data_IF_413648911373
#
_entry.id   IF_413648911373
#
_cell.length_a   1.000
_cell.length_b   1.000
_cell.length_c   1.000
_cell.angle_alpha   90.00
_cell.angle_beta   90.00
_cell.angle_gamma   90.00
#
_symmetry.space_group_name_H-M   'P 1'
#
loop_
_entity.id
_entity.type
_entity.pdbx_description
1 polymer ?
#
# COMPACT_ATOMS: atom_id res chain seq x y z
N UNK A 1 -0.51 10.40 17.35
CA UNK A 1 1.14 10.42 17.37
C UNK A 1 2.06 10.89 18.10
N UNK A 2 2.80 10.07 18.24
CA UNK A 2 4.35 11.41 19.20
C UNK A 2 5.15 12.00 18.90
N UNK A 3 5.19 12.32 17.36
CA UNK A 3 5.92 12.85 16.38
C UNK A 3 5.38 14.58 16.07
N UNK A 4 3.87 14.61 16.63
CA UNK A 4 3.63 15.62 17.06
C UNK A 4 3.60 16.52 17.50
N UNK A 5 4.51 15.56 18.69
CA UNK A 5 4.63 16.49 20.33
C UNK A 5 6.05 17.21 19.87
N UNK A 6 6.55 16.93 18.57
CA UNK A 6 8.16 17.41 18.09
C UNK A 6 9.24 16.92 19.15
N UNK A 7 10.11 17.40 18.44
CA UNK A 7 11.64 17.16 19.14
C UNK A 7 12.31 15.57 18.83
N UNK A 8 12.11 14.38 18.63
CA UNK A 8 12.77 13.59 18.75
C UNK A 8 12.70 12.79 17.52
N UNK A 9 12.64 13.03 16.04
CA UNK A 9 12.24 12.77 14.90
C UNK A 9 12.95 13.95 13.90
N UNK A 10 13.78 13.14 13.23
CA UNK A 10 14.59 14.23 11.98
C UNK A 10 13.56 13.97 11.00
N UNK A 11 12.83 12.73 10.50
CA UNK A 11 13.04 11.95 8.89
C UNK A 11 11.36 11.14 9.83
N UNK A 12 9.75 11.55 8.79
CA UNK A 12 9.05 10.58 9.65
C UNK A 12 9.13 9.64 7.80
N UNK A 13 8.74 8.56 7.87
CA UNK A 13 8.37 7.73 6.50
C UNK A 13 6.55 7.22 6.69
N UNK A 14 5.80 7.61 6.13
CA UNK A 14 3.96 7.29 6.61
C UNK A 14 3.54 7.02 5.30
N UNK A 15 1.93 6.58 5.78
CA UNK A 15 1.00 6.87 4.79
C UNK A 15 0.59 7.79 3.99
N UNK A 16 0.06 8.08 3.02
CA UNK A 16 -0.48 9.28 2.67
C UNK A 16 -1.62 10.05 3.01
N UNK A 17 -2.68 9.56 3.76
CA UNK A 17 -3.40 9.89 4.78
C UNK A 17 -3.11 10.36 6.05
N UNK A 18 -1.93 9.71 6.65
CA UNK A 18 -1.04 10.38 7.86
C UNK A 18 -0.63 11.52 7.50
N UNK A 19 0.05 11.67 6.33
CA UNK A 19 0.97 12.70 5.77
C UNK A 19 0.04 14.04 5.34
N UNK A 20 -1.21 13.60 4.52
CA UNK A 20 -2.07 14.46 4.33
C UNK A 20 -2.48 15.73 5.30
N UNK A 21 -2.57 14.91 6.42
CA UNK A 21 -3.33 15.46 8.20
C UNK A 21 -2.20 16.05 8.39
N UNK A 22 -0.75 15.62 8.62
CA UNK A 22 0.62 16.78 8.78
C UNK A 22 1.09 17.75 8.30
N UNK A 23 0.22 17.90 7.28
CA UNK A 23 0.92 18.67 5.78
C UNK A 23 -0.55 19.65 6.53
N UNK A 24 -1.40 19.32 6.73
CA UNK A 24 -3.23 20.54 6.90
C UNK A 24 -2.66 21.17 8.63
N UNK A 25 -2.11 20.40 9.17
CA UNK A 25 -1.88 20.54 11.05
C UNK A 25 -0.40 21.41 10.68
N UNK A 26 -0.04 21.74 9.75
CA UNK A 26 1.63 22.70 9.65
C UNK A 26 2.85 21.78 10.57
N UNK A 27 2.55 20.48 10.52
CA UNK A 27 3.78 19.81 11.11
C UNK A 27 4.51 19.34 10.24
N UNK A 28 5.45 19.85 8.64
CA UNK A 28 5.84 19.44 7.80
C UNK A 28 6.75 20.63 7.24
N UNK A 29 7.69 20.36 7.12
CA UNK A 29 9.00 21.18 6.34
C UNK A 29 8.49 21.54 4.95
N UNK A 30 8.52 22.51 4.11
CA UNK A 30 8.79 22.45 2.98
C UNK A 30 10.07 21.78 2.74
N UNK A 31 9.97 21.06 1.48
CA UNK A 31 11.12 20.04 0.76
C UNK A 31 11.88 21.14 0.16
N UNK A 32 13.26 21.04 0.08
CA UNK A 32 14.46 21.27 -0.59
C UNK A 32 14.99 20.36 -1.04
N UNK A 33 14.00 19.93 -2.77
CA UNK A 33 14.15 19.05 -3.93
C UNK A 33 15.55 19.23 -4.09
N UNK A 34 16.18 20.32 -4.04
CA UNK A 34 17.49 20.08 -4.57
C UNK A 34 18.67 19.68 -4.26
N UNK A 35 18.59 19.09 -2.39
CA UNK A 35 19.30 18.38 -1.66
C UNK A 35 18.89 16.78 -1.51
N UNK A 36 17.87 16.08 -2.88
CA UNK A 36 17.95 15.14 -3.42
C UNK A 36 18.59 15.09 -4.61
N UNK A 37 19.90 14.59 -5.19
CA UNK A 37 20.34 14.37 -6.20
C UNK A 37 19.80 13.50 -6.88
N UNK A 38 18.70 12.28 -6.05
CA UNK A 38 17.99 11.44 -7.52
C UNK A 38 16.61 11.82 -7.36
N UNK A 39 16.09 13.17 -6.98
CA UNK A 39 14.93 13.67 -7.25
C UNK A 39 14.01 13.49 -8.83
N UNK A 40 14.98 14.14 -9.16
CA UNK A 40 14.64 14.05 -11.10
C UNK A 40 14.03 12.50 -11.98
N UNK A 41 14.77 11.28 -11.02
CA UNK A 41 14.30 10.25 -11.66
C UNK A 41 13.26 9.83 -10.31
N UNK A 42 12.59 10.46 -9.79
CA UNK A 42 11.43 9.66 -9.43
C UNK A 42 10.22 9.71 -9.99
N UNK A 43 9.66 8.48 -10.34
CA UNK A 43 8.73 8.04 -10.99
C UNK A 43 7.54 9.21 -11.14
N UNK A 44 6.72 10.19 -12.24
CA UNK A 44 5.34 10.80 -11.86
C UNK A 44 4.44 9.82 -11.73
N UNK A 45 4.49 9.11 -11.90
CA UNK A 45 2.91 8.12 -11.00
C UNK A 45 2.95 8.34 -9.67
N UNK A 46 3.65 8.53 -8.88
CA UNK A 46 3.67 8.63 -7.83
C UNK A 46 3.91 10.15 -6.79
N UNK A 47 4.24 10.84 -8.07
CA UNK A 47 4.45 12.33 -7.33
C UNK A 47 2.77 13.13 -7.96
N UNK A 48 2.85 14.36 -7.49
CA UNK A 48 1.43 15.43 -7.21
C UNK A 48 0.20 14.52 -6.58
N UNK A 49 0.45 14.18 -5.97
CA UNK A 49 -0.76 13.39 -5.33
C UNK A 49 -1.52 14.00 -4.26
N UNK A 50 -2.74 13.73 -3.98
CA UNK A 50 -3.82 14.03 -3.31
C UNK A 50 -3.36 14.96 -1.89
N UNK A 51 -2.39 14.23 -1.80
CA UNK A 51 -1.78 15.12 -0.17
C UNK A 51 -0.94 15.83 -0.49
N UNK A 52 -0.07 15.69 -1.36
CA UNK A 52 0.81 16.64 -1.79
C UNK A 52 0.68 17.30 -3.16
N UNK A 53 -0.18 17.43 -3.56
CA UNK A 53 -0.25 18.19 -5.15
C UNK A 53 1.01 19.27 -5.98
N UNK A 54 1.73 19.81 -5.34
CA UNK A 54 2.88 20.87 -6.13
C UNK A 54 4.05 19.80 -5.55
N UNK A 55 4.20 18.71 -5.22
CA UNK A 55 5.52 18.34 -4.45
C UNK A 55 5.95 18.68 -3.35
N UNK A 56 5.54 19.60 -2.62
CA UNK A 56 6.49 20.81 -1.76
C UNK A 56 6.66 20.02 -0.54
N UNK A 57 6.38 18.97 0.09
CA UNK A 57 6.74 18.65 1.29
C UNK A 57 7.23 17.42 1.14
N UNK A 58 6.78 16.19 0.19
CA UNK A 58 7.50 14.97 0.67
C UNK A 58 8.32 14.04 -1.13
N UNK A 59 8.81 13.00 -0.04
CA UNK A 59 9.79 12.39 -1.24
C UNK A 59 8.79 11.14 -1.13
N UNK A 60 8.28 10.21 -2.41
CA UNK A 60 7.89 9.02 -2.43
C UNK A 60 8.91 7.79 -2.34
N UNK A 61 8.34 7.05 -1.41
CA UNK A 61 9.73 6.40 -0.79
C UNK A 61 9.01 4.67 -1.39
N UNK A 62 7.98 4.57 -1.27
CA UNK A 62 7.02 2.65 -1.95
C UNK A 62 5.71 2.81 -1.95
N UNK A 63 4.78 2.56 -2.88
CA UNK A 63 3.56 2.22 -3.17
C UNK A 63 3.39 0.64 -3.05
N UNK A 64 2.52 0.07 -2.24
CA UNK A 64 1.92 -0.66 -2.01
C UNK A 64 0.94 -1.26 -2.96
N UNK A 65 0.31 -2.41 -3.85
CA UNK A 65 -1.14 -2.37 -4.35
C UNK A 65 -1.54 -3.79 -3.92
N UNK A 66 -2.28 -3.81 -2.71
CA UNK A 66 -2.70 -4.83 -2.69
C UNK A 66 -3.65 -6.02 -3.65
N UNK A 67 -3.16 -6.93 -3.79
CA UNK A 67 -3.87 -8.14 -4.68
C UNK A 67 -4.52 -9.09 -4.12
N UNK A 68 -5.76 -10.03 -4.97
CA UNK A 68 -6.24 -11.05 -4.62
C UNK A 68 -4.87 -12.21 -5.56
N UNK A 69 -4.86 -13.16 -4.55
CA UNK A 69 -4.37 -14.30 -5.12
C UNK A 69 -5.13 -15.71 -4.62
N UNK A 70 -5.43 -16.53 -5.43
CA UNK A 70 -6.15 -17.24 -5.33
C UNK A 70 -5.17 -19.15 -5.84
N UNK A 71 -6.20 -20.13 -4.87
CA UNK A 71 -5.48 -21.24 -5.24
C UNK A 71 -6.76 -22.21 -6.16
N UNK A 72 -7.00 -22.56 -7.46
CA UNK A 72 -7.26 -22.68 -8.46
C UNK A 72 -7.79 -24.31 -8.15
N UNK A 73 -7.00 -24.58 -7.17
CA UNK A 73 -7.06 -26.73 -6.83
C UNK A 73 -8.07 -26.49 -5.71
N UNK A 74 -8.20 -25.65 -5.08
CA UNK A 74 -9.03 -25.83 -3.55
C UNK A 74 -10.50 -24.78 -3.96
N UNK A 75 -10.94 -23.99 -5.33
CA UNK A 75 -12.00 -23.32 -5.23
C UNK A 75 -11.96 -23.46 -6.96
N UNK A 76 -13.84 -23.73 -7.54
CA UNK A 76 -13.85 -23.58 -8.71
C UNK A 76 -14.65 -21.95 -8.66
N UNK A 77 -14.16 -21.20 -7.93
CA UNK A 77 -14.74 -20.01 -8.23
C UNK A 77 -13.72 -19.46 -8.89
N UNK A 78 -13.95 -18.74 -10.46
CA UNK A 78 -12.86 -18.20 -11.23
C UNK A 78 -12.95 -16.89 -10.53
N UNK A 79 -12.04 -16.70 -10.31
CA UNK A 79 -12.13 -15.06 -9.19
C UNK A 79 -10.75 -13.65 -10.68
N UNK A 80 -11.73 -12.79 -10.53
CA UNK A 80 -11.57 -11.76 -11.77
C UNK A 80 -11.87 -10.19 -11.33
N UNK A 81 -11.90 -10.51 -9.89
CA UNK A 81 -12.24 -8.94 -9.33
C UNK A 81 -12.99 -9.14 -7.85
N UNK A 82 -13.08 -8.12 -7.19
CA UNK A 82 -13.38 -7.74 -5.55
C UNK A 82 -14.43 -8.29 -5.54
N UNK A 83 -15.63 -8.81 -6.38
CA UNK A 83 -16.85 -9.00 -5.92
C UNK A 83 -16.67 -10.39 -5.98
N UNK A 84 -16.18 -11.18 -6.27
CA UNK A 84 -15.75 -12.27 -6.58
C UNK A 84 -16.07 -12.79 -5.12
N UNK A 85 -15.07 -12.18 -4.10
CA UNK A 85 -14.92 -12.43 -2.96
C UNK A 85 -15.91 -12.74 -2.13
N UNK A 86 -17.26 -12.08 -2.22
CA UNK A 86 -18.90 -12.38 -1.83
C UNK A 86 -19.55 -13.68 -2.42
N UNK A 87 -18.75 -14.81 -3.40
CA UNK A 87 -18.99 -15.85 -3.99
C UNK A 87 -19.39 -16.88 -2.89
N UNK A 88 -20.53 -17.66 -2.38
CA UNK A 88 -21.12 -17.98 -1.08
C UNK A 88 -20.06 -19.59 -1.30
N UNK A 89 -19.65 -19.92 -2.17
CA UNK A 89 -18.42 -20.66 -2.53
C UNK A 89 -17.12 -21.08 -1.68
N UNK A 90 -17.03 -19.78 -1.40
CA UNK A 90 -15.61 -19.37 -0.70
C UNK A 90 -16.49 -19.27 0.61
N UNK A 91 -17.37 -19.69 1.51
CA UNK A 91 -17.42 -20.09 2.68
C UNK A 91 -16.45 -20.27 3.88
N UNK A 92 -15.96 -19.48 4.64
CA UNK A 92 -15.04 -19.75 5.13
C UNK A 92 -13.51 -19.84 4.79
N UNK A 93 -12.85 -19.50 3.64
CA UNK A 93 -12.23 -19.92 2.60
C UNK A 93 -10.97 -18.35 2.34
N UNK A 94 -11.77 -17.31 2.51
CA UNK A 94 -10.63 -15.95 2.44
C UNK A 94 -10.40 -15.64 3.82
N UNK A 95 -8.86 -15.32 2.89
CA UNK A 95 -8.17 -14.56 4.25
C UNK A 95 -7.99 -12.93 3.69
N UNK A 96 -7.97 -11.86 4.47
CA UNK A 96 -8.15 -10.42 4.24
C UNK A 96 -6.84 -10.17 5.08
N UNK A 97 -6.39 -8.87 4.60
CA UNK A 97 -5.31 -8.08 5.44
C UNK A 97 -6.69 -7.78 6.29
N UNK A 98 -5.83 -6.60 7.41
CA UNK A 98 -6.31 -6.17 8.41
C UNK A 98 -6.64 -4.55 8.41
N UNK A 99 -6.16 -3.71 7.34
CA UNK A 99 -6.18 -2.30 7.18
C UNK A 99 -7.51 -2.21 6.68
N UNK A 100 -8.53 -1.47 7.94
CA UNK A 100 -9.89 -1.47 7.20
C UNK A 100 -10.26 -0.25 6.19
N UNK A 101 -9.01 0.45 6.01
CA UNK A 101 -9.20 1.37 4.34
C UNK A 101 -8.90 0.52 3.44
N UNK A 102 -8.21 -0.72 3.12
CA UNK A 102 -8.09 -1.25 2.18
C UNK A 102 -9.30 -2.35 1.75
N UNK A 103 -10.01 -2.84 3.15
CA UNK A 103 -11.22 -3.74 2.82
C UNK A 103 -12.43 -3.03 2.49
N UNK A 104 -12.89 -1.82 3.11
CA UNK A 104 -13.73 -0.71 2.59
C UNK A 104 -13.61 -0.37 1.33
N UNK A 105 -12.18 0.09 0.51
CA UNK A 105 -12.20 0.50 -0.30
C UNK A 105 -12.26 -0.22 -1.22
N UNK A 106 -11.81 -1.79 -1.04
CA UNK A 106 -11.95 -3.11 -2.29
C UNK A 106 -13.88 -2.69 -2.39
N UNK A 107 -14.43 -2.74 -0.98
CA UNK A 107 -15.51 -2.56 -1.19
C UNK A 107 -16.30 -1.79 -2.06
N UNK A 108 -16.20 -0.82 -1.62
CA UNK A 108 -16.29 0.64 -2.78
C UNK A 108 -16.17 0.38 -3.85
N UNK A 109 -14.89 -0.10 -4.08
CA UNK A 109 -15.05 -0.69 -5.61
C UNK A 109 -15.91 -1.42 -6.05
N UNK A 110 -16.39 -2.47 -5.57
CA UNK A 110 -17.54 -3.37 -6.13
C UNK A 110 -18.59 -2.62 -6.18
N UNK A 111 -18.54 -1.18 -5.71
CA UNK A 111 -20.52 -0.25 -5.49
C UNK A 111 -19.55 0.79 -7.04
N UNK A 112 -18.48 0.86 -7.29
CA UNK A 112 -17.95 1.61 -8.67
C UNK A 112 -18.10 3.13 -7.93
N UNK A 113 -17.81 2.71 -6.85
CA UNK A 113 -17.29 3.98 -6.23
C UNK A 113 -15.77 4.65 -5.95
N UNK A 114 -15.33 5.65 -5.42
CA UNK A 114 -13.97 5.55 -5.57
C UNK A 114 -13.43 5.23 -3.96
N UNK A 115 -12.01 5.03 -3.98
CA UNK A 115 -11.68 4.50 -2.90
C UNK A 115 -11.17 5.65 -2.01
N UNK A 116 -11.51 6.98 -2.14
CA UNK A 116 -11.18 8.23 -1.81
C UNK A 116 -12.42 9.00 -1.39
N UNK A 117 -13.62 8.40 -1.73
CA UNK A 117 -14.80 9.04 -1.49
C UNK A 117 -15.08 9.84 0.47
N UNK A 118 -15.49 10.68 0.34
CA UNK A 118 -16.00 11.65 1.70
C UNK A 118 -17.09 11.54 1.74
N UNK A 119 -17.83 11.20 0.83
CA UNK A 119 -19.57 10.74 0.87
C UNK A 119 -20.05 9.78 2.20
N UNK A 120 -20.48 10.75 3.47
CA UNK A 120 -20.88 9.31 4.07
C UNK A 120 -21.59 7.96 4.69
N UNK A 121 -22.53 8.73 3.33
CA UNK A 121 -23.70 7.84 3.20
C UNK A 121 -23.20 6.26 2.08
N UNK A 122 -22.22 6.88 1.14
CA UNK A 122 -21.74 5.92 0.80
C UNK A 122 -20.49 4.71 1.33
N UNK A 123 -20.14 5.81 1.91
CA UNK A 123 -19.02 4.88 3.17
C UNK A 123 -20.10 4.18 4.12
N UNK A 124 -20.95 4.71 4.72
CA UNK A 124 -21.94 3.65 5.26
C UNK A 124 -22.14 2.76 4.48
N UNK A 125 -23.03 2.87 2.90
CA UNK A 125 -23.28 1.81 2.42
C UNK A 125 -22.69 0.54 2.45
N UNK A 126 -21.17 0.94 1.92
CA UNK A 126 -19.87 -0.20 1.68
C UNK A 126 -19.43 -0.55 3.15
N UNK A 127 -20.33 -0.29 4.25
CA UNK A 127 -19.81 -0.91 5.78
C UNK A 127 -20.79 -2.15 5.66
N UNK A 128 -21.84 -1.60 5.67
CA UNK A 128 -23.02 -2.58 5.70
C UNK A 128 -22.85 -3.85 4.50
N UNK A 129 -22.36 -3.22 2.88
CA UNK A 129 -22.12 -4.37 2.26
C UNK A 129 -21.13 -5.20 2.88
N UNK A 130 -19.42 -4.79 3.37
CA UNK A 130 -18.72 -5.54 3.57
C UNK A 130 -18.65 -6.61 4.49
N UNK A 131 -20.09 -6.07 5.65
CA UNK A 131 -20.63 -7.25 6.36
C UNK A 131 -20.89 -8.56 6.18
N UNK A 132 -21.59 -7.99 4.93
CA UNK A 132 -21.95 -9.33 4.01
C UNK A 132 -20.98 -10.69 3.20
N UNK A 133 -19.65 -9.79 3.67
CA UNK A 133 -18.72 -10.74 3.11
C UNK A 133 -18.31 -11.37 4.48
N UNK A 134 -18.65 -11.41 5.23
CA UNK A 134 -18.23 -12.01 7.20
C UNK A 134 -18.62 -13.72 6.70
N UNK A 135 -19.34 -14.22 6.54
CA UNK A 135 -19.32 -15.61 6.34
C UNK A 135 -18.34 -16.66 4.99
N UNK A 136 -17.56 -15.28 4.69
CA UNK A 136 -16.37 -16.03 3.56
C UNK A 136 -15.32 -16.12 4.13
N UNK A 137 -14.97 -14.98 5.22
CA UNK A 137 -13.83 -14.51 6.05
C UNK A 137 -13.77 -15.70 6.85
N UNK A 138 -12.04 -16.30 6.97
CA UNK A 138 -11.71 -17.07 7.75
C UNK A 138 -10.76 -16.83 8.53
N UNK A 139 -9.86 -15.61 8.20
CA UNK A 139 -9.02 -15.09 9.02
C UNK A 139 -8.62 -13.18 8.32
N UNK A 140 -8.27 -12.72 9.45
CA UNK A 140 -8.27 -11.38 9.36
C UNK A 140 -6.64 -11.16 9.98
N UNK A 141 -5.80 -10.71 8.97
CA UNK A 141 -4.09 -11.01 9.80
C UNK A 141 -3.24 -9.84 8.74
N UNK A 142 -2.86 -8.76 9.28
CA UNK A 142 -1.67 -8.03 8.19
C UNK A 142 -0.36 -8.91 8.31
N UNK A 143 0.08 -9.55 9.30
CA UNK A 143 1.78 -9.87 9.34
C UNK A 143 1.79 -11.24 8.33
N UNK A 144 1.00 -12.51 8.27
CA UNK A 144 1.57 -13.61 7.91
C UNK A 144 -0.17 -13.78 6.96
N UNK A 145 -0.77 -13.01 6.28
CA UNK A 145 -1.83 -13.56 5.35
C UNK A 145 -1.76 -14.65 4.57
N UNK A 146 0.07 -14.18 3.71
CA UNK A 146 -0.12 -15.28 2.40
C UNK A 146 0.33 -16.75 3.04
N UNK A 147 0.40 -17.36 4.62
CA UNK A 147 1.14 -18.18 5.32
C UNK A 147 -0.29 -19.23 4.70
N UNK A 148 -1.70 -18.66 5.32
CA UNK A 148 -2.97 -19.11 5.25
C UNK A 148 -3.21 -19.77 3.60
N UNK A 149 -3.01 -19.37 2.65
CA UNK A 149 -2.65 -19.35 1.66
C UNK A 149 -2.00 -20.48 1.03
N UNK A 150 -0.59 -19.99 1.43
CA UNK A 150 0.35 -21.09 1.18
C UNK A 150 0.56 -23.15 1.64
N UNK A 151 -0.25 -22.52 3.12
CA UNK A 151 -0.29 -23.63 3.40
C UNK A 151 -2.06 -24.31 3.26
N UNK A 152 -2.75 -23.94 2.01
CA UNK A 152 -4.29 -24.26 2.32
C UNK A 152 -4.73 -24.75 2.77
N UNK A 153 -4.86 -23.60 4.13
CA UNK A 153 -5.74 -23.07 4.89
C UNK A 153 -6.86 -22.55 4.21
N UNK A 154 -6.85 -21.51 3.80
CA UNK A 154 -7.77 -20.88 2.68
C UNK A 154 -7.26 -20.42 0.39
N UNK A 155 -8.74 -20.85 0.19
CA UNK A 155 -8.81 -20.99 -0.82
C UNK A 155 -8.23 -19.35 -1.49
N UNK A 156 -8.84 -18.28 -1.38
CA UNK A 156 -8.45 -16.89 -1.47
C UNK A 156 -7.63 -16.22 -0.56
N UNK A 157 -6.72 -14.96 -0.88
CA UNK A 157 -6.68 -14.23 -0.14
C UNK A 157 -6.38 -12.91 -0.58
N UNK A 158 -6.67 -11.80 0.13
CA UNK A 158 -6.33 -9.99 -0.39
C UNK A 158 -4.93 -9.83 0.50
N UNK A 159 -4.12 -9.38 -0.56
CA UNK A 159 -2.69 -9.50 0.00
C UNK A 159 -1.51 -8.08 -0.21
N UNK A 160 -0.84 -8.11 0.56
CA UNK A 160 0.03 -7.21 0.10
C UNK A 160 0.97 -7.70 -1.27
N UNK A 161 1.75 -7.01 -1.79
CA UNK A 161 2.54 -7.26 -3.02
C UNK A 161 3.62 -7.75 -2.02
N UNK A 162 4.59 -7.44 -1.11
CA UNK A 162 5.90 -8.31 -0.61
C UNK A 162 5.09 -9.76 -0.08
N UNK A 163 3.50 -10.09 0.27
CA UNK A 163 3.13 -10.83 0.54
C UNK A 163 2.59 -12.00 -0.67
N UNK A 164 2.40 -11.60 -2.13
CA UNK A 164 2.00 -12.03 -2.98
C UNK A 164 3.31 -12.38 -3.46
N UNK A 165 4.15 -12.10 -3.26
CA UNK A 165 5.46 -12.29 -3.83
C UNK A 165 6.19 -13.73 -3.26
N UNK A 166 5.95 -13.33 -1.64
CA UNK A 166 6.25 -14.77 -0.98
C UNK A 166 5.30 -15.60 -1.19
N UNK A 167 4.02 -15.47 -1.56
CA UNK A 167 3.27 -16.79 -1.68
C UNK A 167 3.54 -17.10 -3.15
N UNK A 168 3.75 -16.58 -4.12
CA UNK A 168 4.01 -16.84 -5.37
C UNK A 168 5.41 -17.91 -5.51
N UNK A 169 6.55 -17.51 -4.77
CA UNK A 169 8.05 -17.78 -4.59
C UNK A 169 8.06 -19.52 -3.76
N UNK A 170 6.66 -19.83 -3.07
CA UNK A 170 6.43 -20.61 -1.99
C UNK A 170 5.70 -21.65 -2.89
N UNK A 171 4.62 -21.20 -3.49
CA UNK A 171 3.85 -22.05 -4.52
C UNK A 171 3.25 -20.99 -5.96
N UNK A 172 3.81 -21.92 -6.89
CA UNK A 172 4.12 -21.05 -8.03
C UNK A 172 2.76 -21.06 -9.33
N UNK A 173 1.96 -22.75 -8.95
CA UNK A 173 0.23 -22.29 -8.77
C UNK A 173 -0.44 -21.53 -8.76
N UNK A 174 -0.38 -20.13 -7.48
CA UNK A 174 -1.34 -19.98 -7.59
C UNK A 174 -1.65 -18.64 -8.37
N UNK A 175 -2.77 -18.51 -8.51
CA UNK A 175 -3.12 -17.10 -9.15
C UNK A 175 -3.37 -15.69 -8.76
N UNK A 176 -2.90 -14.99 -9.38
CA UNK A 176 -2.82 -13.17 -8.74
C UNK A 176 -4.01 -12.53 -9.89
N UNK A 177 -4.73 -12.15 -9.40
CA UNK A 177 -5.69 -11.12 -9.98
C UNK A 177 -5.48 -9.67 -10.23
N UNK A 178 -5.62 -9.57 -11.38
CA UNK A 178 -6.09 -8.16 -11.36
C UNK A 178 -7.39 -7.71 -11.21
N UNK A 179 -8.17 -6.64 -10.43
CA UNK A 179 -9.27 -6.88 -10.04
C UNK A 179 -10.02 -5.94 -11.24
N UNK A 180 -10.87 -6.55 -12.29
CA UNK A 180 -11.50 -5.58 -13.00
C UNK A 180 -12.37 -4.28 -12.87
N UNK A 181 -12.21 -4.06 -11.51
CA UNK A 181 -13.05 -3.04 -10.38
C UNK A 181 -12.46 -1.75 -10.37
N UNK A 182 -10.49 -2.29 -10.92
CA UNK A 182 -9.87 -1.40 -10.83
C UNK A 182 -8.75 -1.34 -9.74
N UNK A 183 -7.13 -1.19 -9.55
CA UNK A 183 -6.31 -1.61 -8.07
C UNK A 183 -6.45 -0.25 -7.52
N UNK A 184 -6.51 -0.04 -6.34
CA UNK A 184 -6.24 0.87 -5.35
C UNK A 184 -4.73 0.94 -4.91
N UNK A 185 -3.58 1.74 -4.95
CA UNK A 185 -2.69 1.67 -4.31
C UNK A 185 -2.61 2.70 -3.29
N UNK A 186 -1.89 2.65 -2.48
CA UNK A 186 -1.15 3.11 -1.47
C UNK A 186 0.23 3.82 -1.43
N UNK A 187 0.62 4.96 -0.68
CA UNK A 187 1.50 5.51 -1.40
C UNK A 187 2.45 5.87 0.34
N UNK A 188 3.45 5.27 0.33
CA UNK A 188 3.98 6.11 1.64
C UNK A 188 5.54 6.86 0.95
N UNK A 189 5.21 7.89 1.82
CA UNK A 189 6.61 8.95 1.62
C UNK A 189 7.48 9.44 2.13
N UNK A 190 8.68 10.30 2.19
CA UNK A 190 9.42 10.60 3.17
C UNK A 190 8.95 12.25 3.61
N UNK A 191 8.67 12.73 4.90
CA UNK A 191 9.19 13.84 4.87
C UNK A 191 9.90 14.41 6.41
N UNK A 192 10.34 15.90 6.26
CA UNK A 192 11.10 16.22 7.81
C UNK A 192 9.72 16.71 8.81
N UNK A 193 9.56 16.68 9.77
CA UNK A 193 8.76 17.34 10.39
C UNK A 193 9.48 18.86 10.64
N UNK A 194 8.39 19.83 11.17
CA UNK A 194 9.08 21.27 11.25
C UNK A 194 9.48 21.49 12.55
N UNK A 195 9.67 20.67 13.38
CA UNK A 195 10.60 20.77 14.75
C UNK A 195 11.35 19.67 14.55
N UNK A 196 11.80 19.18 13.96
CA UNK A 196 12.99 18.23 13.19
C UNK A 196 14.03 19.22 13.45
N UNK A 197 15.08 18.35 14.94
CA UNK A 197 16.24 18.97 15.62
C UNK A 197 17.08 18.91 13.98
N UNK A 198 17.40 17.85 13.89
CA UNK A 198 18.72 17.93 12.40
C UNK A 198 17.89 17.01 11.02
N UNK A 199 17.48 18.28 10.91
CA UNK A 199 17.07 18.61 9.23
C UNK A 199 18.00 18.02 8.12
N UNK A 200 19.26 18.64 8.36
CA UNK A 200 20.36 17.75 7.35
C UNK A 200 20.90 16.56 7.46
N UNK A 201 20.45 15.68 8.59
CA UNK A 201 20.43 14.32 8.64
C UNK A 201 19.38 13.57 8.11
N UNK A 202 18.05 13.94 8.46
CA UNK A 202 16.89 13.70 7.47
C UNK A 202 17.43 13.40 5.78
N UNK A 203 17.65 15.04 5.43
CA UNK A 203 17.85 15.20 3.81
C UNK A 203 18.94 14.37 3.17
N UNK A 204 20.64 13.85 3.86
CA UNK A 204 21.51 13.10 3.71
C UNK A 204 21.07 11.92 3.68
N UNK A 205 19.34 11.11 4.53
CA UNK A 205 19.05 9.38 4.47
C UNK A 205 18.01 9.85 3.10
N UNK A 206 17.40 10.72 3.31
CA UNK A 206 16.27 10.63 1.79
C UNK A 206 17.43 10.92 0.69
N UNK A 207 18.18 11.85 0.69
CA UNK A 207 19.49 11.50 -0.75
C UNK A 207 20.14 9.86 -0.72
N UNK A 208 20.12 9.69 0.31
CA UNK A 208 20.88 8.24 0.50
C UNK A 208 19.90 7.13 -0.13
N UNK A 209 18.85 6.84 0.20
CA UNK A 209 17.82 5.75 0.22
C UNK A 209 17.16 5.96 -1.10
N UNK A 210 17.00 7.13 -1.91
CA UNK A 210 16.57 7.57 -3.33
C UNK A 210 17.53 7.58 -4.09
N UNK A 211 18.93 7.34 -4.02
CA UNK A 211 20.17 6.81 -5.02
C UNK A 211 19.68 5.58 -5.72
N UNK A 212 19.60 5.54 -7.11
CA UNK A 212 19.30 3.99 -7.89
C UNK A 212 19.70 2.55 -7.06
N UNK A 213 20.70 2.71 -7.27
CA UNK A 213 20.87 1.18 -6.33
C UNK A 213 20.41 1.16 -4.98
N UNK A 214 20.06 2.21 -4.27
CA UNK A 214 19.92 1.86 -2.60
C UNK A 214 18.19 1.76 -3.05
N UNK A 215 17.69 2.55 -3.49
CA UNK A 215 16.20 2.64 -3.90
C UNK A 215 16.02 0.49 -4.37
N UNK A 216 16.55 0.29 -4.99
CA UNK A 216 16.19 -0.91 -5.81
C UNK A 216 16.45 -1.94 -4.38
N UNK A 217 17.53 -1.63 -3.77
CA UNK A 217 17.86 -2.52 -2.53
C UNK A 217 16.52 -2.48 -1.77
N UNK A 218 16.18 -1.39 -1.32
CA UNK A 218 14.87 -0.78 -0.42
C UNK A 218 13.79 -2.20 -1.15
N UNK A 219 13.20 -1.60 -2.63
CA UNK A 219 12.52 -2.22 -3.17
C UNK A 219 12.31 -3.99 -2.94
N UNK A 220 13.51 -4.50 -2.97
CA UNK A 220 14.08 -5.74 -2.91
C UNK A 220 13.60 -6.34 -1.70
N UNK A 221 13.62 -5.29 -0.43
CA UNK A 221 13.66 -6.14 0.63
C UNK A 221 12.37 -5.86 1.06
N UNK A 222 11.80 -5.03 0.53
CA UNK A 222 10.17 -4.31 1.20
C UNK A 222 9.34 -5.22 0.57
N UNK A 223 9.71 -5.14 -0.82
CA UNK A 223 8.63 -5.59 -1.75
C UNK A 223 7.66 -5.04 -1.95
N UNK A 224 7.69 -3.78 -1.82
CA UNK A 224 7.14 -2.59 -2.38
C UNK A 224 7.50 -1.85 -3.78
N UNK A 225 6.34 -1.23 -4.68
CA UNK A 225 6.68 -1.13 -5.77
C UNK A 225 7.88 0.33 -5.73
N UNK A 226 9.01 -0.12 -6.34
CA UNK A 226 10.21 1.41 -6.60
C UNK A 226 9.44 2.54 -7.19
N UNK A 227 9.79 3.64 -6.13
CA UNK A 227 9.11 4.45 -6.81
C UNK A 227 10.35 5.54 -7.33
N UNK A 228 11.63 4.91 -7.63
CA UNK A 228 12.62 5.56 -8.65
C UNK A 228 12.42 4.74 -10.06
N UNK A 229 13.08 5.26 -10.66
CA UNK A 229 13.18 4.64 -12.20
C UNK A 229 14.16 4.33 -12.48
N UNK A 230 15.19 4.91 -12.15
CA UNK A 230 16.78 4.57 -12.73
C UNK A 230 16.73 3.48 -11.49
N UNK A 231 16.19 3.12 -10.40
CA UNK A 231 16.38 2.07 -10.04
C UNK A 231 16.32 0.61 -10.85
N UNK A 232 15.48 0.46 -11.77
CA UNK A 232 15.02 -0.69 -12.27
C UNK A 232 15.96 -1.40 -13.12
N UNK A 233 17.22 -0.87 -13.04
CA UNK A 233 18.70 -1.33 -13.83
C UNK A 233 19.51 -2.41 -12.87
N UNK A 234 18.79 -1.83 -11.10
CA UNK A 234 19.64 -2.55 -10.43
C UNK A 234 18.70 -3.59 -10.01
N UNK A 235 17.52 -3.61 -9.94
CA UNK A 235 16.62 -4.54 -9.40
C UNK A 235 16.79 -6.09 -10.00
N UNK A 236 17.33 -7.42 -9.29
CA UNK A 236 17.34 -8.56 -9.99
C UNK A 236 16.07 -9.08 -10.74
N UNK A 237 15.91 -9.67 -11.85
CA UNK A 237 15.25 -10.96 -11.99
C UNK A 237 14.37 -11.53 -11.31
#
# INVERSE_FOLDING_TARGET
SWWKKGGDYDLVIADDYIIELAIQEGLVQKLDASRISSYDNLNPVFMSQFYDPQNEYTVPYGAGIPLIVYDPGLTDVKITGYEDLWNPELENNVALTANYRVIDGITLKTMGESFNTEDLDVIRAAGDKLLTLAPNIRVINDNNTQDYLISGEVAAAFLYTSQVSTALQARPDLEVVYPKEGLGFGIMAGFVPAKAPNADAAYAFLDYINQPENAAKCFEYIGYYCTNKAAEEYISE
#
